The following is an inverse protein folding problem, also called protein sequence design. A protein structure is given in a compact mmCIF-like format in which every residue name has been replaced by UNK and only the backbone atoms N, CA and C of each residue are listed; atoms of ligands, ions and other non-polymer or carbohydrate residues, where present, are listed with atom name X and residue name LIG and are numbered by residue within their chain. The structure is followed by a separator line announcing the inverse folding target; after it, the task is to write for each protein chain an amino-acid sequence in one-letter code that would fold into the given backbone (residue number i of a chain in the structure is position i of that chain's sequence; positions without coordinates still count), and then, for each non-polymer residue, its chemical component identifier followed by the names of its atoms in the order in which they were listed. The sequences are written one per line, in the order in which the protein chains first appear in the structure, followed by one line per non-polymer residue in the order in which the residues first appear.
data_IF_829308049363
#
_entry.id   IF_829308049363
#
_cell.length_a   1.000
_cell.length_b   1.000
_cell.length_c   1.000
_cell.angle_alpha   90.00
_cell.angle_beta   90.00
_cell.angle_gamma   90.00
#
_symmetry.space_group_name_H-M   'P 1'
#
loop_
_entity.id
_entity.type
_entity.pdbx_description
1 polymer ?
#
# COMPACT_ATOMS: atom_id res chain seq x y z
N UNK A 1 -3.57 15.48 36.71
CA UNK A 1 -3.19 15.21 35.84
C UNK A 1 -3.32 13.94 34.47
N UNK A 2 -4.18 13.70 34.97
CA UNK A 2 -5.06 12.62 34.06
C UNK A 2 -6.62 13.17 33.55
N UNK A 3 -7.49 13.45 34.83
CA UNK A 3 -8.64 13.57 34.88
C UNK A 3 -8.72 15.35 34.06
N UNK A 4 -8.09 16.15 34.58
CA UNK A 4 -8.14 17.50 33.62
C UNK A 4 -7.23 17.59 32.36
N UNK A 5 -6.68 16.47 31.72
CA UNK A 5 -6.91 16.55 30.63
C UNK A 5 -7.93 15.79 29.66
N UNK A 6 -8.92 14.71 30.61
CA UNK A 6 -9.48 14.39 30.06
C UNK A 6 -11.18 15.06 30.20
N UNK A 7 -11.32 16.16 31.22
CA UNK A 7 -12.14 16.83 30.86
C UNK A 7 -11.90 18.36 29.91
N UNK A 8 -10.82 18.65 29.52
CA UNK A 8 -10.30 19.63 28.37
C UNK A 8 -10.22 19.12 27.35
N UNK A 9 -9.93 17.65 26.89
CA UNK A 9 -10.86 16.69 25.57
C UNK A 9 -11.93 16.65 25.65
N UNK A 10 -12.68 16.59 26.58
CA UNK A 10 -14.28 16.18 26.45
C UNK A 10 -14.81 18.02 25.65
N UNK A 11 -14.26 18.51 26.32
CA UNK A 11 -14.84 20.39 26.58
C UNK A 11 -14.80 21.08 25.35
N UNK A 12 -13.21 20.74 24.55
CA UNK A 12 -12.87 20.49 22.95
C UNK A 12 -13.88 19.89 21.80
N UNK A 13 -13.92 18.96 22.62
CA UNK A 13 -15.06 17.89 21.40
C UNK A 13 -16.53 18.29 22.04
N UNK A 14 -16.96 19.07 22.80
CA UNK A 14 -18.36 19.31 22.98
C UNK A 14 -18.65 20.83 22.37
N UNK A 15 -17.47 21.76 22.44
CA UNK A 15 -17.45 23.19 21.91
C UNK A 15 -17.17 23.05 20.81
N UNK A 16 -15.92 22.80 19.68
CA UNK A 16 -15.92 22.82 18.36
C UNK A 16 -15.95 21.82 17.36
N UNK A 17 -16.13 20.64 18.11
CA UNK A 17 -16.78 19.43 16.62
C UNK A 17 -18.23 19.47 17.68
N UNK A 18 -18.79 19.82 16.44
CA UNK A 18 -20.52 19.09 16.58
C UNK A 18 -20.74 17.96 16.76
N UNK A 19 -20.53 17.47 18.14
CA UNK A 19 -20.45 15.82 18.00
C UNK A 19 -22.30 15.59 18.08
N UNK A 20 -22.67 14.71 16.87
CA UNK A 20 -24.12 14.43 16.96
C UNK A 20 -24.78 13.99 17.82
N UNK A 21 -25.74 14.41 18.55
CA UNK A 21 -26.02 14.00 19.24
C UNK A 21 -26.43 12.15 19.59
N UNK A 22 -25.84 11.56 20.44
CA UNK A 22 -25.70 10.32 20.46
C UNK A 22 -24.53 9.44 20.54
N UNK A 23 -23.24 10.04 19.88
CA UNK A 23 -22.44 8.77 19.95
C UNK A 23 -21.08 9.29 21.04
N UNK A 24 -21.44 9.74 21.94
CA UNK A 24 -20.35 10.13 23.39
C UNK A 24 -20.52 8.95 23.96
N UNK A 25 -21.51 8.07 24.06
CA UNK A 25 -20.99 6.70 25.08
C UNK A 25 -20.29 6.15 25.01
N UNK A 26 -19.37 5.49 24.48
CA UNK A 26 -18.47 4.34 23.85
C UNK A 26 -17.17 4.09 23.90
N UNK A 27 -16.70 4.75 25.01
CA UNK A 27 -15.12 4.08 26.09
C UNK A 27 -14.73 4.52 27.26
N UNK A 28 -14.26 4.43 28.16
CA UNK A 28 -13.69 5.32 28.93
C UNK A 28 -12.26 6.32 29.07
N UNK A 29 -12.20 6.32 27.29
CA UNK A 29 -11.44 6.56 26.34
C UNK A 29 -11.78 7.94 25.56
N UNK A 30 -12.75 8.22 25.14
CA UNK A 30 -13.34 9.14 24.15
C UNK A 30 -13.29 8.28 22.99
N UNK A 31 -12.76 7.46 22.59
CA UNK A 31 -13.14 6.62 21.15
C UNK A 31 -14.63 6.34 21.19
N UNK A 32 -14.76 5.91 19.52
CA UNK A 32 -15.96 5.55 19.10
C UNK A 32 -15.75 4.19 18.47
N UNK A 33 -16.81 2.86 18.44
CA UNK A 33 -16.66 1.99 18.10
C UNK A 33 -16.34 2.33 16.60
N UNK A 34 -15.13 1.03 15.61
CA UNK A 34 -15.03 1.20 14.55
C UNK A 34 -15.68 1.63 14.00
N UNK A 35 -16.66 0.64 13.44
CA UNK A 35 -17.76 0.16 12.64
C UNK A 35 -18.30 2.24 12.67
N UNK A 36 -18.72 2.57 13.69
CA UNK A 36 -19.27 3.79 13.83
C UNK A 36 -18.29 5.09 13.35
N UNK A 37 -16.88 4.95 13.56
CA UNK A 37 -16.07 6.00 12.97
C UNK A 37 -16.32 6.01 11.93
N UNK A 38 -15.47 4.29 10.96
CA UNK A 38 -15.93 4.14 9.50
C UNK A 38 -16.97 4.63 8.93
N UNK A 39 -17.74 4.37 9.48
CA UNK A 39 -19.23 5.35 8.92
C UNK A 39 -19.40 6.62 8.91
N UNK A 40 -19.07 7.20 9.93
CA UNK A 40 -18.66 8.58 10.23
C UNK A 40 -17.91 9.49 8.99
N UNK A 41 -16.76 8.43 8.64
CA UNK A 41 -15.66 8.89 8.09
C UNK A 41 -15.87 8.69 6.66
N UNK A 42 -16.93 8.13 6.13
CA UNK A 42 -17.57 7.67 4.77
C UNK A 42 -18.47 8.39 4.88
N UNK A 43 -19.52 8.88 5.32
CA UNK A 43 -20.77 10.00 5.43
C UNK A 43 -19.85 11.37 5.02
N UNK A 44 -18.75 11.37 5.87
CA UNK A 44 -18.15 12.95 5.57
C UNK A 44 -17.70 12.79 4.38
N UNK A 45 -16.63 11.99 3.64
CA UNK A 45 -16.34 12.31 2.90
C UNK A 45 -17.52 12.50 1.56
N UNK A 46 -18.44 11.09 1.56
CA UNK A 46 -19.45 11.31 0.69
C UNK A 46 -19.92 12.89 0.49
N UNK A 47 -20.42 13.49 1.87
CA UNK A 47 -20.88 14.70 2.20
C UNK A 47 -20.05 16.19 1.25
N UNK A 48 -18.59 15.63 1.33
CA UNK A 48 -17.47 16.39 0.58
C UNK A 48 -17.48 16.52 -0.89
N UNK A 49 -18.34 15.53 -1.45
CA UNK A 49 -18.18 14.91 -2.90
C UNK A 49 -17.10 13.87 -2.95
N UNK A 50 -16.71 13.34 -2.14
CA UNK A 50 -15.76 12.39 -2.64
C UNK A 50 -16.05 10.65 -3.01
N UNK A 51 -15.72 9.96 -3.77
CA UNK A 51 -16.12 9.19 -4.36
C UNK A 51 -15.67 8.06 -3.52
N UNK A 52 -14.65 8.01 -2.64
CA UNK A 52 -13.69 7.04 -2.27
C UNK A 52 -13.09 7.65 -1.02
N UNK A 53 -12.86 6.48 -0.06
CA UNK A 53 -12.03 6.77 0.71
C UNK A 53 -10.80 5.56 1.00
N UNK A 54 -9.48 6.14 1.21
CA UNK A 54 -8.17 5.18 0.59
C UNK A 54 -7.26 5.15 1.98
N UNK A 55 -7.39 3.80 2.85
CA UNK A 55 -6.65 3.84 4.51
C UNK A 55 -5.33 3.14 4.39
N UNK A 56 -4.73 3.23 4.41
CA UNK A 56 -3.16 3.23 4.18
C UNK A 56 -2.59 2.56 5.95
N UNK A 57 -2.54 1.38 6.02
CA UNK A 57 -2.62 1.01 7.35
C UNK A 57 -1.04 0.31 7.39
N UNK A 58 0.37 1.18 8.11
CA UNK A 58 0.99 0.37 7.86
C UNK A 58 1.41 -0.17 9.44
N UNK A 59 2.19 -1.01 9.90
CA UNK A 59 2.65 -1.36 10.63
C UNK A 59 1.20 -1.99 11.74
N UNK A 60 0.70 -2.25 11.29
CA UNK A 60 -0.53 -2.80 12.12
C UNK A 60 -0.81 -3.90 12.75
N UNK A 61 0.19 -4.97 11.73
CA UNK A 61 0.56 -6.37 12.05
C UNK A 61 1.40 -6.45 12.60
N UNK A 62 2.18 -5.47 12.92
CA UNK A 62 3.94 -5.41 13.75
C UNK A 62 3.24 -4.70 15.09
N UNK A 63 2.13 -4.12 15.39
CA UNK A 63 2.00 -3.76 16.62
C UNK A 63 0.86 -4.71 16.77
N UNK A 64 0.25 -5.23 16.08
CA UNK A 64 -0.32 -6.79 16.78
C UNK A 64 0.24 -7.82 17.42
N UNK A 65 1.14 -8.17 16.39
CA UNK A 65 2.30 -8.66 16.94
C UNK A 65 2.91 -8.32 18.11
N UNK A 66 3.33 -7.50 17.86
CA UNK A 66 4.12 -6.74 19.65
C UNK A 66 3.31 -7.26 21.02
N UNK A 67 2.11 -7.59 21.01
CA UNK A 67 1.44 -8.12 22.12
C UNK A 67 0.82 -8.96 21.74
N UNK A 68 1.31 -10.25 21.14
CA UNK A 68 0.89 -11.46 21.21
C UNK A 68 0.39 -12.20 22.16
N UNK A 69 1.42 -11.84 23.50
CA UNK A 69 1.35 -12.63 25.13
C UNK A 69 -0.18 -12.34 25.34
N UNK A 70 -0.45 -11.30 24.95
CA UNK A 70 -2.07 -10.42 25.57
C UNK A 70 -2.86 -11.43 24.03
N UNK A 71 -3.66 -12.31 24.91
CA UNK A 71 -4.77 -13.11 23.88
C UNK A 71 -6.10 -12.14 24.11
N UNK A 72 -6.38 -11.57 24.41
CA UNK A 72 -7.27 -11.01 25.19
C UNK A 72 -7.32 -9.71 23.62
N UNK A 73 -6.36 -8.88 23.93
CA UNK A 73 -6.11 -7.43 23.23
C UNK A 73 -5.97 -8.09 21.64
N UNK A 74 -5.22 -9.43 20.99
CA UNK A 74 -5.42 -9.37 20.75
C UNK A 74 -7.06 -10.09 19.94
N UNK A 75 -7.22 -10.74 20.56
CA UNK A 75 -8.92 -10.77 20.13
C UNK A 75 -9.81 -9.61 19.86
N UNK A 76 -9.85 -8.66 20.57
CA UNK A 76 -10.11 -7.47 20.41
C UNK A 76 -9.86 -7.11 19.74
N UNK A 77 -8.76 -6.14 19.70
CA UNK A 77 -8.50 -5.95 18.44
C UNK A 77 -8.12 -6.59 16.90
N UNK A 78 -7.98 -7.61 16.77
CA UNK A 78 -8.12 -8.34 15.61
C UNK A 78 -9.68 -8.32 15.17
N UNK A 79 -10.34 -8.66 15.81
CA UNK A 79 -11.83 -8.66 15.25
C UNK A 79 -12.23 -6.89 14.93
N UNK A 80 -11.91 -5.78 15.12
CA UNK A 80 -11.38 -4.38 14.38
C UNK A 80 -11.20 -4.55 13.10
N UNK A 81 -10.07 -5.67 12.73
CA UNK A 81 -9.43 -5.32 11.57
C UNK A 81 -10.53 -5.89 10.03
N UNK A 82 -11.15 -7.06 10.35
CA UNK A 82 -12.49 -7.74 9.97
C UNK A 82 -13.24 -6.45 9.67
N UNK A 83 -13.48 -5.75 9.98
CA UNK A 83 -15.21 -4.19 10.21
C UNK A 83 -13.98 -3.47 9.09
N UNK A 84 -13.11 -3.13 8.60
CA UNK A 84 -12.32 -3.12 7.37
C UNK A 84 -12.54 -3.30 6.00
N UNK A 85 -13.22 -4.58 5.96
CA UNK A 85 -13.45 -5.46 4.92
C UNK A 85 -15.27 -5.62 4.98
N UNK A 86 -15.54 -5.97 6.59
CA UNK A 86 -17.06 -6.47 6.49
C UNK A 86 -17.77 -5.45 6.90
N UNK A 87 -17.68 -4.14 6.03
CA UNK A 87 -18.62 -3.00 6.34
C UNK A 87 -20.15 -2.87 5.44
N UNK A 88 -21.40 -2.93 6.87
CA UNK A 88 -22.57 -2.59 5.87
C UNK A 88 -22.56 -1.24 4.92
N UNK A 89 -23.23 -1.60 3.36
CA UNK A 89 -22.35 -1.19 2.46
C UNK A 89 -23.97 0.18 2.38
N UNK A 90 -24.59 0.21 2.83
CA UNK A 90 -26.02 1.09 3.18
C UNK A 90 -25.15 2.48 4.23
N UNK A 91 -24.48 1.68 5.45
CA UNK A 91 -24.13 2.87 6.24
C UNK A 91 -23.00 3.59 5.91
N UNK A 92 -21.99 2.93 4.61
CA UNK A 92 -21.17 3.88 3.82
C UNK A 92 -20.73 4.01 2.75
N UNK A 93 -21.70 5.08 2.66
CA UNK A 93 -22.08 5.75 1.04
C UNK A 93 -20.56 5.92 0.36
N UNK A 94 -19.44 6.54 1.17
CA UNK A 94 -18.57 6.37 0.10
C UNK A 94 -17.71 4.74 0.56
N UNK A 95 -17.00 4.45 -0.52
CA UNK A 95 -16.52 3.14 -0.31
C UNK A 95 -15.25 3.29 0.03
N UNK A 96 -14.76 2.42 1.24
CA UNK A 96 -13.42 2.60 2.11
C UNK A 96 -12.88 1.36 1.24
N UNK A 97 -11.42 1.99 0.68
CA UNK A 97 -10.53 0.72 0.66
C UNK A 97 -9.49 0.95 1.48
N UNK A 98 -8.71 -0.38 1.70
CA UNK A 98 -8.37 -0.37 3.28
C UNK A 98 -6.95 -1.37 2.56
N UNK A 99 -5.54 -0.91 2.70
CA UNK A 99 -4.12 -1.33 2.39
C UNK A 99 -3.50 -1.82 3.34
N UNK A 100 -2.86 -2.86 4.19
CA UNK A 100 -2.61 -3.20 5.30
C UNK A 100 -1.02 -4.14 4.46
N UNK A 101 -0.37 -3.03 5.30
CA UNK A 101 1.28 -3.39 5.14
C UNK A 101 1.73 -4.72 5.62
N UNK A 102 1.98 -6.24 5.22
CA UNK A 102 2.32 -7.34 5.44
C UNK A 102 3.82 -6.98 5.65
N UNK A 103 4.46 -6.54 6.22
CA UNK A 103 6.45 -6.60 6.21
C UNK A 103 6.94 -7.66 6.90
N UNK A 104 6.37 -8.61 7.73
CA UNK A 104 6.84 -9.76 8.14
C UNK A 104 5.24 -10.65 8.20
N UNK A 105 5.87 -12.07 7.82
CA UNK A 105 4.68 -13.18 8.07
C UNK A 105 4.73 -13.02 9.70
N UNK A 106 3.18 -13.41 9.92
CA UNK A 106 2.78 -13.08 11.50
C UNK A 106 3.25 -14.61 11.93
N UNK A 107 3.59 -15.76 11.44
CA UNK A 107 4.16 -17.05 11.57
C UNK A 107 5.43 -16.67 12.34
N UNK A 108 6.47 -15.93 11.30
CA UNK A 108 7.96 -15.65 11.84
C UNK A 108 8.24 -14.71 12.81
N UNK A 109 6.76 -13.63 13.10
CA UNK A 109 7.23 -13.34 14.12
C UNK A 109 6.67 -14.12 15.62
N UNK A 110 6.22 -15.06 15.67
CA UNK A 110 5.87 -16.14 17.20
C UNK A 110 7.09 -17.04 17.31
N UNK A 111 8.41 -16.61 16.60
CA UNK A 111 9.55 -17.96 16.41
C UNK A 111 9.93 -17.77 18.05
N UNK A 112 9.96 -19.04 18.45
CA UNK A 112 10.32 -19.75 19.57
C UNK A 112 10.41 -19.39 21.07
N UNK A 113 10.22 -18.13 21.31
CA UNK A 113 10.41 -17.37 22.21
C UNK A 113 8.73 -17.11 23.14
N UNK A 114 7.48 -17.82 22.52
CA UNK A 114 6.67 -18.05 23.43
C UNK A 114 6.16 -18.79 23.68
N UNK A 115 6.32 -19.83 24.66
CA UNK A 115 5.88 -21.13 24.91
C UNK A 115 4.36 -20.61 25.23
N UNK A 116 3.25 -21.22 24.49
CA UNK A 116 1.87 -22.02 25.14
C UNK A 116 0.90 -21.53 23.68
N UNK A 117 -0.38 -22.77 24.29
CA UNK A 117 -1.37 -22.50 23.67
C UNK A 117 -2.07 -21.21 23.39
N UNK A 118 -1.54 -19.88 23.75
CA UNK A 118 -2.45 -18.87 23.93
C UNK A 118 -1.93 -18.26 22.60
N UNK A 119 -0.77 -18.50 22.44
CA UNK A 119 0.38 -17.12 21.39
C UNK A 119 -0.67 -17.97 19.84
N UNK A 120 -0.44 -19.48 19.32
CA UNK A 120 -1.05 -20.32 18.43
C UNK A 120 -2.75 -19.74 18.48
N UNK A 121 -3.43 -19.72 19.41
CA UNK A 121 -4.62 -18.94 19.30
C UNK A 121 -4.65 -17.47 19.03
N UNK A 122 -4.15 -16.53 19.22
CA UNK A 122 -3.97 -15.14 18.49
C UNK A 122 -3.46 -15.29 17.26
N UNK A 123 -2.27 -16.32 17.09
CA UNK A 123 -2.24 -16.04 15.47
C UNK A 123 -3.79 -17.00 15.17
N UNK A 124 -4.28 -17.59 15.30
CA UNK A 124 -5.21 -18.25 14.46
C UNK A 124 -6.25 -17.61 13.99
N UNK A 125 -6.27 -16.37 15.66
CA UNK A 125 -7.56 -15.01 15.01
C UNK A 125 -7.15 -14.25 14.12
N UNK A 126 -5.95 -13.64 14.11
CA UNK A 126 -4.90 -12.90 13.34
C UNK A 126 -5.45 -13.54 11.51
N UNK A 127 -4.44 -15.03 11.51
CA UNK A 127 -5.15 -15.59 10.05
C UNK A 127 -6.78 -15.69 9.78
N UNK A 128 -7.18 -15.77 10.60
CA UNK A 128 -9.13 -16.10 10.19
C UNK A 128 -9.20 -14.43 9.62
N UNK A 129 -8.17 -13.27 9.86
CA UNK A 129 -8.97 -11.94 9.64
C UNK A 129 -8.05 -11.83 8.54
N UNK A 130 -6.72 -12.19 8.53
CA UNK A 130 -6.08 -12.24 7.81
C UNK A 130 -6.57 -12.63 5.96
N UNK A 131 -7.87 -13.73 6.29
CA UNK A 131 -8.31 -14.08 5.26
C UNK A 131 -9.17 -13.40 4.71
N UNK A 132 -9.53 -12.49 4.90
CA UNK A 132 -10.59 -11.75 4.51
C UNK A 132 -10.40 -10.70 3.54
N UNK A 133 -8.82 -10.43 2.98
CA UNK A 133 -8.27 -9.15 2.52
C UNK A 133 -7.45 -10.34 1.24
N UNK A 134 -7.51 -9.56 0.12
CA UNK A 134 -6.80 -9.71 -0.86
C UNK A 134 -5.38 -9.54 -0.59
N UNK A 135 -4.66 -10.92 -0.60
CA UNK A 135 -2.68 -9.92 -0.83
C UNK A 135 -2.16 -9.44 -2.25
N UNK A 136 -1.96 -8.40 -2.46
CA UNK A 136 -1.33 -7.87 -3.72
C UNK A 136 0.41 -7.72 -3.04
N UNK A 137 0.73 -8.72 -3.64
CA UNK A 137 2.59 -9.21 -3.71
C UNK A 137 3.18 -7.60 -4.48
N UNK A 138 3.61 -6.78 -3.92
CA UNK A 138 4.68 -5.94 -3.88
C UNK A 138 6.31 -6.61 -4.49
N UNK A 139 6.35 -7.13 -6.02
CA UNK A 139 7.89 -7.62 -6.03
C UNK A 139 8.78 -6.33 -5.89
N UNK A 140 9.73 -6.67 -5.89
CA UNK A 140 11.41 -5.85 -5.40
C UNK A 140 11.26 -5.73 -6.76
N UNK A 141 10.97 -6.07 -8.22
CA UNK A 141 11.33 -5.87 -9.28
C UNK A 141 10.14 -5.15 -9.94
N UNK A 142 9.41 -4.57 -9.58
CA UNK A 142 8.65 -3.35 -10.37
C UNK A 142 9.14 -2.20 -10.80
N UNK A 143 10.57 -1.85 -10.42
CA UNK A 143 10.98 -1.25 -11.46
C UNK A 143 10.45 -0.52 -12.86
N UNK A 144 10.41 -1.58 -13.74
CA UNK A 144 10.42 -1.15 -15.14
C UNK A 144 8.34 -0.62 -14.70
N UNK A 145 7.36 -1.61 -14.23
CA UNK A 145 6.91 -0.72 -14.51
C UNK A 145 6.34 0.25 -13.66
N UNK A 146 7.12 0.80 -12.65
CA UNK A 146 7.13 2.05 -12.29
C UNK A 146 7.86 2.82 -13.03
N UNK A 147 8.79 3.01 -13.72
CA UNK A 147 9.55 3.56 -14.65
C UNK A 147 8.40 4.44 -15.91
N UNK A 148 7.49 2.99 -16.25
CA UNK A 148 6.92 3.28 -17.34
C UNK A 148 5.82 4.03 -16.89
N UNK A 149 5.13 4.40 -15.66
CA UNK A 149 4.22 5.20 -15.13
C UNK A 149 4.35 6.31 -14.78
N UNK A 150 5.68 6.17 -14.06
CA UNK A 150 5.74 8.06 -13.13
C UNK A 150 7.02 8.27 -13.88
N UNK A 151 7.58 7.95 -15.06
CA UNK A 151 8.96 8.93 -15.81
C UNK A 151 8.96 8.47 -17.01
N UNK A 152 8.18 8.20 -17.70
CA UNK A 152 8.00 7.50 -18.95
C UNK A 152 6.65 7.76 -19.68
N UNK A 153 5.68 8.37 -18.65
CA UNK A 153 4.29 8.25 -19.05
C UNK A 153 4.50 9.31 -20.46
N UNK A 154 3.51 9.19 -21.48
CA UNK A 154 3.65 10.56 -22.57
C UNK A 154 2.57 11.61 -21.72
N UNK A 155 2.86 13.07 -22.08
CA UNK A 155 2.16 13.92 -21.77
C UNK A 155 0.90 13.86 -22.53
N UNK A 156 1.13 13.88 -23.88
CA UNK A 156 -0.03 13.73 -24.99
C UNK A 156 0.09 12.68 -25.96
N UNK A 157 -1.09 12.83 -26.59
CA UNK A 157 -1.25 11.86 -27.48
C UNK A 157 0.30 11.76 -28.68
N UNK A 158 0.57 13.44 -29.21
CA UNK A 158 1.64 13.09 -29.51
C UNK A 158 2.92 12.89 -29.26
N UNK A 159 3.36 13.46 -28.20
CA UNK A 159 4.02 13.18 -27.57
C UNK A 159 4.05 11.12 -27.74
N UNK A 160 3.53 10.42 -27.73
CA UNK A 160 3.16 9.24 -27.51
C UNK A 160 3.59 8.57 -29.59
N UNK A 161 3.36 9.23 -29.78
CA UNK A 161 3.48 9.29 -31.61
C UNK A 161 4.58 9.13 -31.75
N UNK A 162 5.55 10.73 -30.96
CA UNK A 162 6.49 10.65 -31.63
C UNK A 162 7.88 9.95 -30.99
N UNK A 163 7.30 9.29 -29.53
CA UNK A 163 7.95 7.91 -28.99
C UNK A 163 7.73 6.46 -30.18
N UNK A 164 6.69 6.79 -30.37
CA UNK A 164 6.38 5.27 -31.21
C UNK A 164 7.22 5.36 -32.63
N UNK A 165 7.33 6.68 -33.44
CA UNK A 165 8.04 6.24 -34.13
C UNK A 165 9.32 6.67 -34.29
N UNK A 166 10.33 7.13 -33.18
CA UNK A 166 11.87 7.19 -32.32
C UNK A 166 12.04 5.66 -32.45
N UNK A 167 11.01 4.92 -31.80
CA UNK A 167 11.08 3.36 -31.08
C UNK A 167 11.16 2.37 -32.63
N UNK A 168 10.15 3.03 -33.44
CA UNK A 168 10.10 2.23 -34.66
C UNK A 168 11.85 2.17 -35.40
N UNK A 169 12.52 3.43 -35.45
CA UNK A 169 13.68 3.54 -36.44
C UNK A 169 14.36 2.61 -35.19
N UNK A 170 14.54 2.32 -33.94
CA UNK A 170 15.48 2.03 -33.29
C UNK A 170 15.38 -0.02 -33.31
N UNK A 171 14.07 -0.03 -34.03
CA UNK A 171 13.60 -1.19 -33.63
C UNK A 171 14.40 -2.03 -35.33
N UNK A 172 14.48 -0.93 -36.59
CA UNK A 172 14.72 -1.48 -37.60
C UNK A 172 16.76 -1.37 -37.51
N UNK A 173 16.85 -0.36 -36.58
CA UNK A 173 18.46 -0.49 -36.73
C UNK A 173 18.97 -1.77 -36.17
N UNK A 174 18.26 -2.12 -34.85
CA UNK A 174 18.28 -3.76 -34.14
C UNK A 174 18.03 -4.97 -34.76
N UNK A 175 17.51 -4.59 -35.51
CA UNK A 175 17.25 -5.95 -36.66
C UNK A 175 18.01 -5.81 -37.80
N UNK A 176 18.75 -4.78 -38.22
CA UNK A 176 19.77 -4.85 -39.01
C UNK A 176 21.37 -5.01 -38.59
N UNK A 177 21.51 -4.68 -37.26
CA UNK A 177 22.73 -4.73 -36.35
C UNK A 177 22.61 -6.29 -35.86
N UNK A 178 21.74 -7.55 -35.86
CA UNK A 178 21.38 -8.39 -34.99
C UNK A 178 22.22 -8.32 -33.45
N UNK A 179 21.89 -6.93 -33.09
CA UNK A 179 22.13 -7.14 -31.44
C UNK A 179 21.05 -6.98 -30.69
N UNK A 180 20.01 -7.73 -30.85
CA UNK A 180 18.85 -7.83 -30.41
C UNK A 180 18.38 -8.80 -29.27
N UNK A 181 19.32 -9.62 -29.21
CA UNK A 181 19.53 -10.53 -28.21
C UNK A 181 19.98 -10.05 -26.83
N UNK A 182 21.17 -8.88 -26.99
CA UNK A 182 21.98 -8.46 -26.05
C UNK A 182 21.06 -7.02 -25.40
N UNK A 183 20.30 -6.88 -26.09
CA UNK A 183 19.31 -5.64 -25.15
C UNK A 183 18.11 -6.23 -24.80
N UNK A 184 17.52 -6.65 -25.73
CA UNK A 184 15.94 -7.39 -25.16
C UNK A 184 16.67 -8.51 -23.54
N UNK A 185 17.62 -9.13 -23.66
CA UNK A 185 18.12 -10.26 -23.04
C UNK A 185 17.54 -11.42 -22.73
N UNK A 186 17.61 -12.83 -21.70
CA UNK A 186 16.98 -13.52 -22.57
C UNK A 186 15.14 -13.95 -22.29
N UNK A 187 14.82 -12.82 -21.70
CA UNK A 187 13.49 -12.57 -21.54
C UNK A 187 12.29 -11.77 -22.05
N UNK A 188 13.39 -10.35 -22.86
CA UNK A 188 12.73 -9.19 -23.24
C UNK A 188 11.86 -8.99 -24.39
N UNK A 189 10.53 -8.75 -24.30
CA UNK A 189 9.37 -8.99 -25.55
C UNK A 189 10.22 -7.46 -25.80
N UNK A 190 9.86 -7.21 -27.21
CA UNK A 190 9.44 -5.79 -27.74
C UNK A 190 8.76 -4.77 -26.99
N UNK A 191 7.43 -5.43 -26.81
CA UNK A 191 6.60 -4.02 -25.85
C UNK A 191 7.34 -4.26 -24.82
N UNK A 192 7.59 -4.86 -23.98
CA UNK A 192 8.35 -4.57 -22.70
C UNK A 192 9.59 -3.09 -23.29
N UNK A 193 9.79 -3.60 -24.69
CA UNK A 193 11.29 -2.57 -24.57
C UNK A 193 10.54 -0.69 -24.97
N UNK A 194 9.80 -1.26 -25.71
CA UNK A 194 8.50 -0.01 -25.89
C UNK A 194 7.88 0.83 -25.38
N UNK A 195 7.63 0.02 -24.05
CA UNK A 195 7.12 0.51 -22.33
C UNK A 195 8.07 1.39 -22.01
N UNK A 196 9.89 0.59 -21.95
CA UNK A 196 10.61 1.30 -21.30
C UNK A 196 11.88 2.28 -22.39
N UNK A 197 11.06 2.34 -23.07
CA UNK A 197 12.17 3.58 -24.12
C UNK A 197 12.08 5.03 -23.51
N UNK A 198 13.32 5.52 -23.47
CA UNK A 198 14.48 5.18 -24.46
C UNK A 198 15.34 3.99 -23.74
N UNK A 199 15.07 3.55 -22.55
CA UNK A 199 16.14 2.76 -21.80
C UNK A 199 15.71 1.30 -21.91
N UNK A 200 17.13 0.49 -22.84
CA UNK A 200 17.01 -1.00 -22.90
C UNK A 200 16.42 -1.69 -21.86
N UNK A 201 16.12 -3.11 -22.07
CA UNK A 201 15.38 -3.91 -20.76
C UNK A 201 16.90 -4.78 -19.75
N UNK A 202 17.85 -4.76 -21.09
CA UNK A 202 19.33 -5.06 -20.37
C UNK A 202 19.79 -4.11 -19.48
N UNK A 203 19.55 -2.59 -19.52
CA UNK A 203 20.30 -1.81 -18.77
C UNK A 203 18.85 -1.25 -17.69
N UNK A 204 17.49 -1.54 -17.57
CA UNK A 204 16.84 -1.67 -16.56
C UNK A 204 17.22 -2.64 -15.43
N UNK A 205 17.50 -4.19 -16.12
CA UNK A 205 17.60 -5.56 -15.39
C UNK A 205 18.80 -5.37 -14.48
N UNK A 206 19.70 -4.35 -15.23
CA UNK A 206 20.91 -3.63 -14.81
C UNK A 206 20.79 -3.03 -13.43
N UNK A 207 20.12 -2.06 -13.39
CA UNK A 207 19.44 -0.98 -12.34
C UNK A 207 18.55 -1.86 -11.27
N UNK A 208 18.20 -2.65 -11.52
CA UNK A 208 16.80 -3.63 -10.90
C UNK A 208 18.48 -4.21 -9.67
N UNK A 209 19.48 -5.13 -10.65
CA UNK A 209 19.96 -5.98 -10.07
C UNK A 209 21.22 -4.61 -8.65
N UNK A 210 21.37 -4.00 -9.37
CA UNK A 210 22.37 -2.92 -8.71
C UNK A 210 21.39 -2.49 -7.18
N UNK A 211 19.92 -2.12 -7.62
CA UNK A 211 19.36 -1.05 -6.82
C UNK A 211 19.10 -1.97 -5.18
N UNK A 212 19.01 -3.85 -5.53
CA UNK A 212 18.57 -4.88 -4.97
C UNK A 212 19.80 -5.44 -3.76
N UNK A 213 20.95 -4.96 -4.26
CA UNK A 213 22.17 -5.35 -4.28
C UNK A 213 22.39 -4.03 -2.72
N UNK A 214 22.05 -3.07 -3.35
CA UNK A 214 22.07 -1.70 -2.41
C UNK A 214 21.42 -1.69 -1.46
N UNK A 215 20.11 -2.27 -1.37
CA UNK A 215 18.89 -1.94 -0.39
C UNK A 215 18.38 -0.59 -0.77
N UNK A 216 18.60 -0.11 -2.07
CA UNK A 216 18.24 1.26 -2.18
C UNK A 216 16.98 1.64 -3.55
N UNK A 217 15.84 0.68 -3.41
CA UNK A 217 15.05 0.99 -4.29
C UNK A 217 14.81 2.82 -4.84
N UNK A 218 14.75 3.79 -4.08
CA UNK A 218 14.80 4.68 -4.54
C UNK A 218 16.03 5.18 -5.29
N UNK A 219 16.67 4.64 -5.69
CA UNK A 219 18.24 5.23 -6.33
C UNK A 219 17.98 5.00 -8.36
N UNK A 220 17.45 3.91 -8.16
CA UNK A 220 17.35 3.22 -10.15
C UNK A 220 16.40 4.32 -10.46
N UNK A 221 15.17 4.74 -9.80
CA UNK A 221 14.46 5.68 -10.72
C UNK A 221 15.63 7.06 -10.42
N UNK A 222 16.37 7.74 -9.52
CA UNK A 222 16.64 9.08 -9.74
C UNK A 222 17.47 9.01 -10.94
N UNK A 223 18.51 7.91 -10.87
CA UNK A 223 19.72 7.95 -12.09
C UNK A 223 19.04 7.47 -13.94
N UNK A 224 17.54 7.13 -13.70
CA UNK A 224 16.67 6.72 -14.90
C UNK A 224 16.72 8.31 -15.18
N UNK A 225 16.08 9.13 -14.03
CA UNK A 225 15.74 10.72 -14.65
C UNK A 225 16.78 11.25 -14.99
N UNK A 226 18.09 11.02 -14.39
CA UNK A 226 19.24 11.94 -14.61
C UNK A 226 19.76 11.43 -16.04
N UNK A 227 19.90 10.08 -16.54
CA UNK A 227 19.52 9.93 -17.78
C UNK A 227 19.21 10.50 -18.68
N UNK A 228 18.02 10.91 -18.63
CA UNK A 228 16.95 11.75 -19.16
C UNK A 228 17.33 12.84 -19.79
N UNK A 229 17.88 13.66 -18.41
CA UNK A 229 17.90 15.40 -18.24
C UNK A 229 18.93 15.77 -18.88
N UNK A 230 20.44 14.82 -18.68
CA UNK A 230 21.59 15.23 -19.06
C UNK A 230 21.92 14.55 -20.40
#
# INVERSE_FOLDING_TARGET
TSAEHDLLVSALLRSHYRALPGQAQTTAHGFVPIDDGLEAISRHASSLGYDAVVLFLDELVLWLASRMSDVAFVSREGAKVVKLVEGDAQKRPAPIVSFIARQRDLRELVGDHVPGAQALTAVDILRHSEGRFDTITLEDRNLPAIAAQRLLRPRSDAARHQLDDAFALVKRQLEERGERDVLLTDTGDLDAFRRLYPFSPALVDALVALSGAMQRERTALKVMLQLLVD
#
